data_IF_351525260640
#
_entry.id   IF_351525260640
#
_cell.length_a   1.000
_cell.length_b   1.000
_cell.length_c   1.000
_cell.angle_alpha   90.00
_cell.angle_beta   90.00
_cell.angle_gamma   90.00
#
_symmetry.space_group_name_H-M   'P 1'
#
loop_
_entity.id
_entity.type
_entity.pdbx_description
1 polymer ?
#
# COMPACT_ATOMS: atom_id res chain seq x y z
N UNK A 1 -10.98 55.06 -11.03
CA UNK A 1 -9.85 54.19 -10.64
C UNK A 1 -9.84 53.10 -11.14
N UNK A 2 -9.04 53.02 -12.28
CA UNK A 2 -8.61 51.51 -12.68
C UNK A 2 -7.80 50.80 -11.95
N UNK A 3 -7.92 49.48 -11.34
CA UNK A 3 -7.31 48.85 -11.09
C UNK A 3 -6.00 48.01 -11.87
N UNK A 4 -4.83 47.97 -11.38
CA UNK A 4 -3.86 47.43 -12.02
C UNK A 4 -4.33 45.83 -12.99
N UNK A 5 -3.75 45.65 -14.35
CA UNK A 5 -3.60 44.45 -14.62
C UNK A 5 -3.22 42.75 -13.88
N UNK A 6 -1.89 43.74 -13.49
CA UNK A 6 -0.80 42.62 -12.29
C UNK A 6 -2.07 42.22 -11.39
N UNK A 7 -2.58 43.00 -10.98
CA UNK A 7 -3.36 43.01 -9.62
C UNK A 7 -4.34 41.88 -9.67
N UNK A 8 -5.37 41.97 -10.91
CA UNK A 8 -6.06 40.89 -11.38
C UNK A 8 -5.56 39.69 -11.43
N UNK A 9 -4.36 39.62 -12.16
CA UNK A 9 -3.79 38.57 -12.51
C UNK A 9 -3.80 37.51 -11.17
N UNK A 10 -3.22 38.25 -10.02
CA UNK A 10 -2.98 37.95 -8.86
C UNK A 10 -4.02 37.12 -8.43
N UNK A 11 -5.24 38.00 -8.16
CA UNK A 11 -6.20 37.66 -7.70
C UNK A 11 -6.87 36.14 -8.07
N UNK A 12 -6.93 36.58 -9.35
CA UNK A 12 -7.61 35.07 -10.42
C UNK A 12 -6.89 33.75 -9.65
N UNK A 13 -5.06 33.88 -9.86
CA UNK A 13 -4.57 32.47 -9.46
C UNK A 13 -4.49 32.27 -8.22
N UNK A 14 -4.91 33.17 -6.79
CA UNK A 14 -5.56 33.12 -5.67
C UNK A 14 -7.03 32.37 -5.63
N UNK A 15 -7.98 32.58 -6.71
CA UNK A 15 -9.22 32.08 -6.79
C UNK A 15 -9.40 30.75 -7.52
N UNK A 16 -7.92 30.08 -8.67
CA UNK A 16 -8.32 29.48 -9.07
C UNK A 16 -7.28 27.81 -8.70
N UNK A 17 -6.85 27.99 -7.76
CA UNK A 17 -6.44 26.83 -6.77
C UNK A 17 -7.59 26.93 -5.40
N UNK A 18 -8.31 25.73 -5.42
CA UNK A 18 -8.54 24.59 -4.92
C UNK A 18 -9.93 23.67 -5.47
N UNK A 19 -9.67 23.12 -6.58
CA UNK A 19 -10.36 21.87 -7.46
C UNK A 19 -10.63 20.97 -6.02
N UNK A 20 -10.31 20.82 -4.79
CA UNK A 20 -10.40 19.67 -4.35
C UNK A 20 -11.39 18.69 -4.10
N UNK A 21 -11.68 17.96 -5.72
CA UNK A 21 -12.24 16.99 -5.77
C UNK A 21 -12.24 15.83 -4.32
N UNK A 22 -12.94 15.86 -3.56
CA UNK A 22 -13.18 14.75 -2.40
C UNK A 22 -13.15 13.73 -3.33
N UNK A 23 -11.87 12.77 -3.45
CA UNK A 23 -12.24 11.44 -3.59
C UNK A 23 -12.91 11.04 -2.44
N UNK A 24 -14.48 10.29 -3.15
CA UNK A 24 -15.63 9.19 -2.55
C UNK A 24 -14.86 8.35 -2.05
N UNK A 25 -14.72 7.89 -0.87
CA UNK A 25 -14.41 6.44 -0.58
C UNK A 25 -14.83 5.23 -1.14
N UNK A 26 -16.00 5.63 -1.19
CA UNK A 26 -17.09 4.44 -1.77
C UNK A 26 -16.97 4.08 -2.90
N UNK A 27 -16.75 5.47 -3.99
CA UNK A 27 -15.98 5.25 -5.21
C UNK A 27 -14.53 4.11 -5.52
N UNK A 28 -13.76 4.53 -4.66
CA UNK A 28 -12.79 3.96 -4.24
C UNK A 28 -12.11 2.74 -3.81
N UNK A 29 -13.18 2.42 -2.78
CA UNK A 29 -13.57 0.78 -2.55
C UNK A 29 -14.20 -0.20 -3.70
N UNK A 30 -14.84 0.17 -4.49
CA UNK A 30 -15.50 -0.48 -5.62
C UNK A 30 -14.39 -0.41 -6.50
N UNK A 31 -13.38 0.32 -7.04
CA UNK A 31 -12.71 0.07 -8.18
C UNK A 31 -11.62 -0.65 -7.37
N UNK A 32 -11.11 -0.80 -6.34
CA UNK A 32 -10.54 -1.66 -5.28
C UNK A 32 -10.72 -3.03 -5.44
N UNK A 33 -12.24 -3.42 -5.54
CA UNK A 33 -13.04 -5.03 -5.76
C UNK A 33 -13.54 -5.35 -6.91
N UNK A 34 -13.02 -4.38 -8.31
CA UNK A 34 -12.90 -4.42 -9.67
C UNK A 34 -11.84 -4.78 -9.95
N UNK A 35 -10.73 -4.84 -9.52
CA UNK A 35 -9.34 -4.77 -9.81
C UNK A 35 -8.78 -5.99 -9.73
N UNK A 36 -8.41 -6.89 -11.01
CA UNK A 36 -7.92 -8.59 -11.28
C UNK A 36 -6.51 -8.48 -10.39
N UNK A 37 -6.78 -9.60 -9.69
CA UNK A 37 -5.83 -9.76 -8.91
C UNK A 37 -5.33 -11.75 -8.83
N UNK A 38 -4.19 -11.97 -8.75
CA UNK A 38 -4.32 -13.50 -8.42
C UNK A 38 -4.56 -13.50 -7.28
N UNK A 39 -4.65 -12.64 -6.05
CA UNK A 39 -4.57 -12.65 -4.86
C UNK A 39 -6.10 -12.63 -4.35
N UNK A 40 -6.23 -11.51 -3.28
CA UNK A 40 -7.40 -10.85 -2.72
C UNK A 40 -7.49 -10.01 -2.21
N UNK A 41 -8.62 -9.10 -2.27
CA UNK A 41 -9.09 -7.98 -1.00
C UNK A 41 -10.02 -8.35 -0.01
N UNK A 42 -9.75 -7.92 0.95
CA UNK A 42 -10.27 -8.10 2.46
C UNK A 42 -10.88 -6.78 2.78
N UNK A 43 -12.24 -6.57 2.99
CA UNK A 43 -12.89 -5.29 3.50
C UNK A 43 -13.25 -5.23 4.64
N UNK A 44 -13.94 -6.64 4.98
CA UNK A 44 -14.08 -6.48 6.61
C UNK A 44 -12.75 -7.25 7.67
N UNK A 45 -13.33 -7.30 8.50
CA UNK A 45 -12.35 -7.88 9.30
C UNK A 45 -10.54 -7.74 9.62
N UNK A 46 -10.57 -6.00 9.30
CA UNK A 46 -9.41 -5.52 9.01
C UNK A 46 -8.36 -4.89 9.92
N UNK A 47 -9.28 -5.41 11.53
CA UNK A 47 -8.79 -5.11 12.66
C UNK A 47 -7.17 -5.45 13.07
N UNK A 48 -6.69 -6.96 12.62
CA UNK A 48 -5.26 -7.54 12.99
C UNK A 48 -4.57 -6.58 12.11
N UNK A 49 -4.78 -6.18 10.81
CA UNK A 49 -4.11 -5.21 9.99
C UNK A 49 -3.60 -3.86 10.61
N UNK A 50 -4.44 -3.79 11.90
CA UNK A 50 -4.09 -1.99 12.23
C UNK A 50 -3.27 -2.41 13.72
N UNK A 51 -2.95 -3.53 14.25
CA UNK A 51 -1.88 -3.58 15.09
C UNK A 51 -0.69 -4.11 14.96
N UNK A 52 0.44 -3.60 15.71
CA UNK A 52 1.81 -3.90 15.22
C UNK A 52 2.38 -4.62 17.11
N UNK A 53 3.72 -4.83 17.00
CA UNK A 53 4.24 -5.63 17.82
C UNK A 53 4.35 -4.61 19.03
N UNK A 54 4.69 -2.89 18.82
CA UNK A 54 4.47 -1.79 20.04
C UNK A 54 2.87 -1.77 20.42
N UNK A 55 1.85 -2.27 20.12
CA UNK A 55 0.42 -2.26 20.44
C UNK A 55 0.06 -0.63 21.08
N UNK A 56 0.67 0.47 20.24
CA UNK A 56 0.60 1.59 20.59
C UNK A 56 -0.28 2.35 19.75
N UNK A 57 -0.35 1.79 18.63
CA UNK A 57 -1.21 2.59 17.26
C UNK A 57 -2.38 1.72 17.13
N UNK A 58 -3.89 2.32 16.55
CA UNK A 58 -4.47 1.35 15.91
C UNK A 58 -5.12 1.86 14.68
N UNK A 59 -4.02 1.92 13.94
CA UNK A 59 -4.78 2.62 12.69
C UNK A 59 -5.23 1.57 11.72
N UNK A 60 -6.63 1.69 11.37
CA UNK A 60 -7.92 0.96 11.03
C UNK A 60 -7.86 1.01 9.39
N UNK A 61 -6.78 -0.08 8.64
CA UNK A 61 -7.27 0.10 6.99
C UNK A 61 -8.83 -0.41 6.60
N UNK A 62 -8.58 0.18 5.63
CA UNK A 62 -10.09 0.50 4.35
C UNK A 62 -9.89 -0.99 3.73
N UNK A 63 -9.02 -1.51 3.22
CA UNK A 63 -8.80 -3.07 3.17
C UNK A 63 -7.31 -3.84 3.31
N UNK A 64 -7.15 -4.89 3.32
CA UNK A 64 -5.93 -5.96 3.25
C UNK A 64 -5.50 -5.76 1.88
N UNK A 65 -4.97 -6.47 1.21
CA UNK A 65 -4.36 -7.19 0.12
C UNK A 65 -3.99 -8.56 0.74
N UNK A 66 -4.01 -9.51 0.15
CA UNK A 66 -3.48 -10.65 0.37
C UNK A 66 -2.80 -11.51 -0.99
N UNK A 67 -1.60 -10.76 -1.86
CA UNK A 67 -1.03 -10.86 -2.47
C UNK A 67 -0.73 -12.51 -3.14
N UNK A 68 -1.28 -12.92 -4.29
CA UNK A 68 -0.94 -13.98 -4.56
C UNK A 68 0.22 -13.99 -5.63
N UNK A 69 0.21 -12.50 -6.62
CA UNK A 69 1.99 -12.48 -6.70
C UNK A 69 2.49 -11.31 -6.67
N UNK A 70 3.59 -10.97 -7.15
CA UNK A 70 4.22 -9.61 -7.14
C UNK A 70 3.35 -8.46 -8.18
N UNK A 71 3.05 -9.09 -9.09
CA UNK A 71 1.85 -8.17 -9.87
C UNK A 71 1.04 -7.70 -9.13
N UNK A 72 0.22 -8.60 -8.39
CA UNK A 72 -1.19 -7.69 -7.66
C UNK A 72 -0.40 -6.79 -6.38
N UNK A 73 0.46 -6.76 -5.80
CA UNK A 73 1.29 -6.02 -5.11
C UNK A 73 1.70 -4.51 -6.32
N UNK A 74 2.10 -4.99 -7.75
CA UNK A 74 2.22 -3.39 -8.57
C UNK A 74 0.61 -2.71 -9.15
N UNK A 75 0.40 -4.11 -9.62
CA UNK A 75 -1.20 -3.30 -10.28
C UNK A 75 -1.53 -2.41 -8.81
N UNK A 76 -1.87 -2.95 -7.70
CA UNK A 76 -2.80 -2.28 -6.77
C UNK A 76 -1.96 -0.62 -6.26
N UNK A 77 -0.72 -0.90 -6.31
CA UNK A 77 0.18 0.29 -6.07
C UNK A 77 -0.54 1.65 -7.42
N UNK A 78 0.14 0.70 -8.75
CA UNK A 78 -0.24 1.45 -9.85
C UNK A 78 -1.83 1.95 -9.83
N UNK A 79 -2.82 1.19 -9.50
CA UNK A 79 -4.53 1.95 -9.08
C UNK A 79 -4.41 2.74 -8.16
N UNK A 80 -4.01 2.82 -6.58
CA UNK A 80 -3.64 4.01 -5.80
C UNK A 80 -3.29 5.66 -6.75
N UNK A 81 -2.05 5.15 -7.50
CA UNK A 81 -1.25 6.62 -8.47
C UNK A 81 -2.02 6.81 -8.84
N UNK A 82 -2.93 6.28 -10.10
CA UNK A 82 -3.91 6.71 -11.25
C UNK A 82 -5.21 7.15 -10.59
N UNK A 83 -5.60 7.26 -9.36
CA UNK A 83 -6.40 7.74 -8.55
C UNK A 83 -6.06 9.27 -8.63
N UNK A 84 -4.74 9.73 -8.78
CA UNK A 84 -4.09 10.98 -8.33
C UNK A 84 -4.10 11.78 -7.28
N UNK A 85 -3.77 12.72 -7.05
CA UNK A 85 -3.41 13.52 -6.06
C UNK A 85 -4.49 13.84 -5.00
N UNK A 86 -5.69 14.06 -5.91
CA UNK A 86 -7.17 13.95 -4.95
C UNK A 86 -7.33 12.78 -4.16
N UNK A 87 -6.81 11.71 -3.89
CA UNK A 87 -6.96 10.43 -3.11
C UNK A 87 -6.40 10.45 -2.16
N UNK A 88 -7.21 10.11 -1.02
CA UNK A 88 -6.46 9.82 0.25
C UNK A 88 -6.17 8.36 0.60
N UNK A 89 -5.77 7.55 -0.71
CA UNK A 89 -5.49 6.40 -0.43
C UNK A 89 -4.15 6.25 -0.43
N UNK A 90 -4.28 5.18 0.58
CA UNK A 90 -2.78 5.59 1.38
C UNK A 90 -2.25 3.56 0.89
N UNK A 91 -1.33 3.39 0.68
CA UNK A 91 -0.57 1.59 0.54
C UNK A 91 0.64 1.43 1.87
N UNK A 92 0.51 0.50 2.65
CA UNK A 92 1.42 0.31 3.14
C UNK A 92 1.90 -1.10 3.43
N UNK A 93 2.95 -1.68 2.94
CA UNK A 93 3.58 -3.09 3.34
C UNK A 93 4.06 -3.55 4.55
N UNK A 94 2.82 -4.46 4.93
CA UNK A 94 3.06 -5.30 5.94
C UNK A 94 4.15 -6.80 6.01
N UNK A 95 5.10 -7.08 7.08
CA UNK A 95 5.93 -8.22 7.21
C UNK A 95 5.28 -8.95 8.14
N UNK A 96 5.62 -9.67 9.11
CA UNK A 96 5.31 -10.12 10.14
C UNK A 96 4.49 -8.70 11.46
N UNK A 97 4.13 -7.45 11.35
CA UNK A 97 4.07 -6.88 12.71
C UNK A 97 4.94 -6.37 13.62
N UNK A 98 6.28 -6.61 12.87
CA UNK A 98 7.41 -6.18 14.05
C UNK A 98 7.61 -4.45 14.59
N UNK A 99 7.14 -3.47 13.74
CA UNK A 99 6.69 -2.49 14.26
C UNK A 99 5.94 -2.26 15.04
N UNK A 100 7.07 -0.90 15.31
CA UNK A 100 6.70 -0.54 17.08
C UNK A 100 6.04 0.75 17.09
N UNK A 101 5.42 1.60 15.98
CA UNK A 101 4.71 2.77 16.15
C UNK A 101 4.15 2.89 14.84
N UNK A 102 3.70 2.10 14.22
CA UNK A 102 2.57 2.06 13.24
C UNK A 102 2.55 2.25 12.07
N UNK A 103 4.21 1.78 11.76
CA UNK A 103 4.89 2.08 10.38
C UNK A 103 4.16 0.88 9.34
N UNK A 104 3.68 -0.25 9.64
CA UNK A 104 3.21 -1.18 9.26
C UNK A 104 1.46 -1.06 8.58
N UNK A 105 1.01 -0.14 9.31
CA UNK A 105 -0.31 0.44 8.79
C UNK A 105 -0.70 1.32 7.94
N UNK A 106 -1.76 1.31 8.07
CA UNK A 106 -2.66 2.71 6.65
C UNK A 106 -3.49 3.20 6.85
N UNK A 107 -3.67 3.96 7.85
CA UNK A 107 -5.17 4.90 8.32
C UNK A 107 -6.42 4.80 7.04
N UNK A 108 -7.25 4.19 6.97
CA UNK A 108 -8.22 4.57 5.64
C UNK A 108 -7.60 3.80 4.38
N UNK A 109 -6.26 2.87 4.57
CA UNK A 109 -5.55 3.17 3.03
C UNK A 109 -5.73 1.60 3.09
N UNK A 110 -4.55 1.19 2.22
CA UNK A 110 -4.54 -0.64 2.04
C UNK A 110 -3.22 -0.82 2.83
N UNK A 111 -3.47 -2.06 3.29
CA UNK A 111 -1.98 -2.79 3.78
C UNK A 111 -1.97 -4.37 3.18
N UNK A 112 -0.71 -4.56 2.14
CA UNK A 112 -0.42 -5.44 1.52
C UNK A 112 0.33 -6.45 2.78
N UNK A 113 -0.35 -7.71 2.88
CA UNK A 113 -0.04 -8.95 3.86
C UNK A 113 1.11 -9.34 3.23
N UNK A 114 2.47 -9.29 2.90
CA UNK A 114 3.67 -9.98 2.22
C UNK A 114 3.77 -11.45 3.04
N UNK A 115 3.56 -11.71 3.96
CA UNK A 115 3.80 -13.28 4.18
C UNK A 115 2.91 -14.50 3.22
N UNK A 116 1.86 -13.53 2.43
CA UNK A 116 0.94 -14.13 1.37
C UNK A 116 1.98 -14.73 0.11
N UNK A 117 2.64 -13.69 0.17
CA UNK A 117 4.04 -14.64 -1.06
C UNK A 117 5.14 -15.54 -0.63
N UNK A 118 5.22 -15.64 0.70
CA UNK A 118 6.42 -16.44 1.16
C UNK A 118 5.84 -18.14 1.05
N UNK A 119 4.35 -18.08 1.35
CA UNK A 119 3.67 -19.22 0.63
C UNK A 119 3.89 -19.93 -0.48
N UNK A 120 4.15 -19.19 -1.88
CA UNK A 120 4.63 -19.09 -3.19
C UNK A 120 5.95 -19.41 -3.34
N UNK A 121 6.69 -18.80 -2.74
CA UNK A 121 8.29 -18.79 -3.00
C UNK A 121 8.92 -19.81 -2.17
N UNK A 122 8.58 -20.21 -0.69
CA UNK A 122 9.15 -21.60 0.10
C UNK A 122 9.03 -22.77 -0.97
N UNK A 123 8.30 -23.42 -1.61
CA UNK A 123 7.79 -24.06 -2.39
C UNK A 123 9.41 -24.36 -3.67
N UNK A 124 9.39 -23.03 -3.93
CA UNK A 124 10.38 -22.82 -4.91
C UNK A 124 11.72 -23.11 -4.24
N UNK A 125 12.12 -22.45 -3.37
CA UNK A 125 13.78 -22.21 -2.60
C UNK A 125 13.97 -24.03 -2.05
N UNK A 126 12.53 -24.64 -2.07
CA UNK A 126 13.19 -25.81 -1.54
C UNK A 126 13.59 -27.16 -2.52
N UNK A 127 12.78 -26.65 -3.95
CA UNK A 127 13.04 -27.14 -5.26
C UNK A 127 14.90 -26.75 -5.66
N UNK A 128 15.07 -25.68 -5.42
CA UNK A 128 16.16 -25.17 -5.78
C UNK A 128 17.53 -25.55 -4.68
N UNK A 129 17.80 -26.29 -3.62
CA UNK A 129 17.98 -26.57 -2.60
C UNK A 129 18.43 -28.30 -2.76
N UNK A 130 18.07 -28.73 -3.74
CA UNK A 130 18.44 -30.33 -3.96
C UNK A 130 19.42 -29.88 -5.40
N UNK A 131 20.03 -28.91 -5.47
CA UNK A 131 21.31 -28.65 -6.54
C UNK A 131 22.73 -28.62 -5.50
N UNK A 132 23.26 -29.69 -5.70
CA UNK A 132 24.65 -29.83 -5.25
C UNK A 132 25.20 -28.73 -4.18
N UNK A 133 25.43 -29.29 -2.76
CA UNK A 133 25.76 -28.75 -1.71
C UNK A 133 27.57 -29.57 -1.71
N UNK A 134 28.46 -29.12 -2.04
CA UNK A 134 29.78 -29.10 -1.34
C UNK A 134 29.83 -28.60 -0.53
N UNK A 135 30.40 -28.53 0.83
CA UNK A 135 30.71 -27.57 1.84
C UNK A 135 31.92 -26.78 1.60
N UNK A 136 32.41 -25.66 1.97
CA UNK A 136 33.51 -25.03 1.59
C UNK A 136 34.16 -25.17 3.18
N UNK A 137 35.12 -25.78 2.98
CA UNK A 137 35.81 -25.53 4.47
C UNK A 137 36.31 -24.26 5.33
N UNK A 138 36.35 -24.34 6.17
CA UNK A 138 35.69 -22.84 7.45
C UNK A 138 37.73 -22.48 7.67
N UNK A 139 37.94 -21.50 7.34
CA UNK A 139 39.19 -20.78 7.39
C UNK A 139 39.48 -20.60 8.39
N UNK A 140 40.40 -21.14 9.45
CA UNK A 140 41.36 -21.12 10.53
C UNK A 140 42.18 -19.91 10.11
N UNK A 141 42.33 -18.98 10.97
CA UNK A 141 43.39 -18.23 10.90
C UNK A 141 43.00 -16.62 11.41
#
# INVERSE_FOLDING_TARGET
MRASPILKLFVALLLTGINSRKSDPDASYTSLSSLDVDGRFTFDDVSEAAMDFGHRYHHLPSAVLHPGSVTDVAETVRHVFQLGPGSRLTVAARGHGHSLQGQAQAAGGIVVRMESLRRAQEMRCMQEMNCTSTPRPARSG
#
